data_IF_709663585763
#
_entry.id   IF_709663585763
#
_cell.length_a   1.000
_cell.length_b   1.000
_cell.length_c   1.000
_cell.angle_alpha   90.00
_cell.angle_beta   90.00
_cell.angle_gamma   90.00
#
_symmetry.space_group_name_H-M   'P 1'
#
loop_
_entity.id
_entity.type
_entity.pdbx_description
1 polymer ?
#
# COMPACT_ATOMS: atom_id res chain seq x y z
N UNK A 1 17.89 -12.61 -6.04
CA UNK A 1 18.01 -11.35 -5.68
C UNK A 1 17.96 -10.70 -7.00
N UNK A 2 17.06 -9.89 -7.17
CA UNK A 2 17.22 -9.15 -8.60
C UNK A 2 17.24 -7.32 -7.99
N UNK A 3 17.69 -6.78 -9.21
CA UNK A 3 18.13 -5.11 -8.67
C UNK A 3 17.07 -4.60 -9.85
N UNK A 4 16.92 -2.83 -8.69
CA UNK A 4 15.91 -1.96 -9.55
C UNK A 4 16.44 -0.77 -9.65
N UNK A 5 16.47 0.11 -10.91
CA UNK A 5 16.68 1.52 -10.40
C UNK A 5 15.28 2.34 -10.41
N UNK A 6 15.49 2.88 -9.96
CA UNK A 6 14.52 4.15 -9.93
C UNK A 6 14.64 5.36 -9.30
N UNK A 7 13.67 6.40 -9.33
CA UNK A 7 13.85 7.93 -8.98
C UNK A 7 13.37 7.90 -7.61
N UNK A 8 12.01 7.42 -7.47
CA UNK A 8 11.68 7.18 -6.33
C UNK A 8 10.69 6.11 -6.42
N UNK A 9 10.27 5.69 -4.47
CA UNK A 9 9.51 4.38 -4.32
C UNK A 9 8.46 5.08 -3.80
N UNK A 10 7.38 4.29 -4.10
CA UNK A 10 6.12 4.61 -3.65
C UNK A 10 5.15 2.91 -2.94
N UNK A 11 5.28 3.10 -2.04
CA UNK A 11 4.81 2.52 -0.96
C UNK A 11 3.31 2.21 -0.57
N UNK A 12 2.54 1.18 -0.64
CA UNK A 12 1.51 0.95 -0.11
C UNK A 12 1.30 0.66 1.17
N UNK A 13 0.44 0.96 2.47
CA UNK A 13 0.35 1.15 3.50
C UNK A 13 0.19 -0.26 3.92
N UNK A 14 -0.97 -0.62 4.03
CA UNK A 14 -1.55 -1.67 4.77
C UNK A 14 -0.57 -3.27 4.23
N UNK A 15 -0.31 -3.83 5.06
CA UNK A 15 0.44 -4.82 5.02
C UNK A 15 2.18 -4.87 4.16
N UNK A 16 2.22 -3.68 3.89
CA UNK A 16 3.34 -3.26 3.19
C UNK A 16 4.88 -2.64 4.51
N UNK A 17 3.86 -1.36 4.56
CA UNK A 17 4.84 -0.20 5.91
C UNK A 17 4.25 -0.72 7.40
N UNK A 18 2.90 -1.15 7.49
CA UNK A 18 2.24 -1.53 8.62
C UNK A 18 1.49 -2.98 8.53
N UNK A 19 1.89 -3.56 9.88
CA UNK A 19 1.36 -5.38 9.41
C UNK A 19 -0.11 -4.61 10.23
N UNK A 20 -1.48 -4.57 9.30
CA UNK A 20 -2.08 -4.24 9.86
C UNK A 20 -3.18 -5.50 8.73
N UNK A 21 -2.77 -6.47 8.89
CA UNK A 21 -3.56 -7.34 7.61
C UNK A 21 -4.86 -8.16 8.62
N UNK A 22 -4.23 -8.57 9.77
CA UNK A 22 -5.47 -8.99 10.83
C UNK A 22 -6.48 -8.35 11.24
N UNK A 23 -5.69 -6.79 11.24
CA UNK A 23 -6.94 -5.91 11.91
C UNK A 23 -8.07 -5.40 10.76
N UNK A 24 -7.54 -5.63 9.49
CA UNK A 24 -8.19 -5.27 8.43
C UNK A 24 -9.28 -6.45 7.86
N UNK A 25 -8.83 -7.46 8.64
CA UNK A 25 -9.69 -8.75 8.35
C UNK A 25 -10.56 -8.92 9.58
N UNK A 26 -10.35 -8.82 10.48
CA UNK A 26 -11.65 -8.31 11.72
C UNK A 26 -12.15 -7.17 11.55
N UNK A 27 -12.23 -6.32 10.63
CA UNK A 27 -13.22 -5.39 10.96
C UNK A 27 -13.95 -5.82 9.75
N UNK A 28 -13.43 -6.87 8.51
CA UNK A 28 -14.68 -7.11 7.79
C UNK A 28 -15.36 -8.00 7.90
N UNK A 29 -15.13 -8.99 9.16
CA UNK A 29 -15.32 -10.23 9.95
C UNK A 29 -16.90 -9.76 10.50
N UNK A 30 -16.32 -8.44 11.36
CA UNK A 30 -17.30 -8.04 12.51
C UNK A 30 -18.50 -7.05 11.63
N UNK A 31 -18.33 -6.55 10.10
CA UNK A 31 -19.32 -5.58 9.90
C UNK A 31 -19.80 -6.64 8.79
N UNK A 32 -19.68 -7.64 8.25
CA UNK A 32 -20.09 -8.55 7.73
C UNK A 32 -21.21 -9.71 8.71
N UNK A 33 -20.75 -9.59 9.59
CA UNK A 33 -21.34 -10.50 10.76
C UNK A 33 -22.79 -9.08 11.33
N UNK A 34 -22.22 -7.99 11.31
CA UNK A 34 -23.63 -7.00 11.83
C UNK A 34 -24.45 -6.99 10.59
N UNK A 35 -24.17 -7.51 9.45
CA UNK A 35 -24.96 -7.39 8.12
C UNK A 35 -25.44 -9.04 8.02
N UNK A 36 -25.25 -10.15 8.46
CA UNK A 36 -25.48 -11.28 8.00
C UNK A 36 -25.37 -11.56 7.07
N UNK A 37 -24.43 -11.18 6.66
CA UNK A 37 -23.40 -11.85 5.22
C UNK A 37 -22.24 -12.57 5.30
N UNK A 38 -22.07 -13.82 4.76
CA UNK A 38 -20.46 -14.29 4.80
C UNK A 38 -19.81 -13.67 4.24
N UNK A 39 -18.28 -13.96 5.32
CA UNK A 39 -17.39 -12.80 5.41
C UNK A 39 -16.20 -13.51 4.13
N UNK A 40 -16.28 -14.74 3.30
CA UNK A 40 -15.48 -14.86 2.59
C UNK A 40 -15.40 -14.38 1.55
N UNK A 41 -16.28 -13.86 0.23
CA UNK A 41 -16.56 -13.05 -0.33
C UNK A 41 -15.61 -11.85 -0.23
N UNK A 42 -15.29 -11.34 1.06
CA UNK A 42 -14.88 -9.87 1.28
C UNK A 42 -13.33 -9.91 1.37
N UNK A 43 -13.23 -11.50 2.65
CA UNK A 43 -11.45 -11.42 2.59
C UNK A 43 -10.81 -11.92 1.36
N UNK A 44 -11.34 -12.05 0.17
CA UNK A 44 -11.18 -12.60 -1.23
C UNK A 44 -10.65 -11.11 -1.77
N UNK A 45 -11.29 -9.74 -1.90
CA UNK A 45 -11.02 -8.61 -2.00
C UNK A 45 -10.45 -7.17 -1.32
N UNK A 46 -10.85 -7.81 -0.05
CA UNK A 46 -10.74 -6.47 0.58
C UNK A 46 -9.15 -5.26 0.55
N UNK A 47 -8.19 -6.51 0.49
CA UNK A 47 -6.86 -6.01 0.67
C UNK A 47 -6.55 -5.29 -1.08
N UNK A 48 -5.96 -3.91 -0.29
CA UNK A 48 -5.45 -3.11 -1.50
C UNK A 48 -7.08 -2.25 -1.88
N UNK A 49 -7.52 -2.58 -1.42
CA UNK A 49 -9.06 -1.45 -1.96
C UNK A 49 -9.72 -0.69 -0.87
N UNK A 50 -10.22 0.21 -1.65
CA UNK A 50 -11.60 0.93 -0.65
C UNK A 50 -12.22 0.21 -0.37
N UNK A 51 -13.07 0.34 0.92
CA UNK A 51 -14.08 0.05 1.29
C UNK A 51 -15.02 0.07 0.55
N UNK A 52 -15.66 1.34 -0.51
CA UNK A 52 -16.17 1.47 -1.34
C UNK A 52 -16.16 0.28 -2.56
N UNK A 53 -15.18 -0.20 -2.85
CA UNK A 53 -14.75 -1.01 -3.76
C UNK A 53 -14.85 -2.53 -3.36
N UNK A 54 -14.93 -2.34 -2.28
CA UNK A 54 -14.53 -4.18 -1.86
C UNK A 54 -16.64 -4.16 -1.51
N UNK A 55 -17.21 -3.41 -0.83
CA UNK A 55 -18.43 -3.32 -0.57
C UNK A 55 -19.41 -3.78 -1.89
N UNK A 56 -19.25 -2.80 -3.26
CA UNK A 56 -19.81 -2.92 -4.76
C UNK A 56 -19.12 -4.27 -4.71
N UNK A 57 -18.17 -5.06 -5.37
CA UNK A 57 -17.87 -6.29 -5.36
C UNK A 57 -18.59 -7.54 -4.51
N UNK A 58 -18.47 -7.54 -3.25
CA UNK A 58 -18.48 -8.31 -2.03
C UNK A 58 -19.82 -8.51 -2.23
N UNK A 59 -20.78 -7.59 -2.32
CA UNK A 59 -21.91 -7.22 -1.58
C UNK A 59 -22.94 -6.15 -2.92
N UNK A 60 -22.92 -6.78 -4.33
CA UNK A 60 -23.28 -5.68 -5.09
C UNK A 60 -25.25 -5.28 -4.70
N UNK A 61 -25.66 -6.18 -4.08
CA UNK A 61 -27.19 -5.74 -3.75
C UNK A 61 -27.22 -4.66 -2.53
N UNK A 62 -26.33 -4.29 -1.78
CA UNK A 62 -26.19 -3.15 -0.94
C UNK A 62 -25.88 -2.32 -1.42
N UNK A 63 -26.66 -0.67 -0.47
CA UNK A 63 -25.82 0.49 -0.94
C UNK A 63 -24.28 1.10 -0.65
N UNK A 64 -23.67 1.23 -1.73
CA UNK A 64 -21.62 0.52 -0.75
C UNK A 64 -21.69 1.86 0.06
N UNK A 65 -22.09 3.33 -1.19
CA UNK A 65 -21.99 4.51 -0.58
C UNK A 65 -22.36 4.70 1.67
N UNK A 66 -23.70 4.26 1.27
CA UNK A 66 -24.55 3.99 2.60
C UNK A 66 -23.75 3.62 3.78
N UNK A 67 -23.31 2.34 3.18
CA UNK A 67 -22.70 1.52 4.07
C UNK A 67 -21.44 1.96 4.49
N UNK A 68 -20.36 2.70 3.42
CA UNK A 68 -19.06 3.06 3.78
C UNK A 68 -19.49 4.42 4.57
N UNK A 69 -20.47 5.27 4.21
CA UNK A 69 -20.57 6.06 5.44
C UNK A 69 -21.31 5.88 7.12
N UNK A 70 -21.46 4.37 7.15
CA UNK A 70 -22.06 3.89 8.00
C UNK A 70 -20.55 3.58 8.69
N UNK A 71 -19.71 2.84 8.23
CA UNK A 71 -18.53 2.44 8.32
C UNK A 71 -17.35 2.84 9.33
N UNK A 72 -17.66 2.48 10.44
CA UNK A 72 -16.91 3.49 12.06
C UNK A 72 -15.57 2.75 11.72
N UNK A 73 -14.21 2.99 11.08
CA UNK A 73 -13.13 2.97 11.29
C UNK A 73 -13.05 2.06 13.15
N UNK A 74 -13.02 0.89 13.36
CA UNK A 74 -12.59 1.24 15.63
C UNK A 74 -11.79 1.80 15.34
N UNK A 75 -10.23 2.07 14.52
CA UNK A 75 -9.22 2.71 14.68
C UNK A 75 -8.96 3.83 16.21
N UNK A 76 -10.20 4.64 16.00
CA UNK A 76 -10.54 5.65 16.98
C UNK A 76 -10.84 4.81 18.78
N UNK A 77 -11.19 3.78 18.42
CA UNK A 77 -11.46 3.33 19.88
C UNK A 77 -10.26 2.25 20.57
N UNK A 78 -8.84 2.44 20.72
CA UNK A 78 -7.97 2.36 21.03
C UNK A 78 -7.49 1.15 21.86
N UNK A 79 -7.71 0.31 20.62
CA UNK A 79 -7.14 -0.85 20.50
C UNK A 79 -5.45 -1.66 20.25
N UNK A 80 -5.19 -2.97 19.91
CA UNK A 80 -3.99 -2.93 19.80
C UNK A 80 -2.82 -2.29 18.97
N UNK A 81 -1.50 -2.44 19.67
CA UNK A 81 -0.26 -1.64 19.17
C UNK A 81 -0.17 -2.02 17.78
N UNK A 82 -0.32 -1.58 16.54
CA UNK A 82 0.42 -2.24 14.84
C UNK A 82 1.91 -2.01 15.38
N UNK A 83 2.36 -2.23 14.54
CA UNK A 83 3.78 -3.05 14.51
C UNK A 83 4.09 -3.06 12.78
N UNK A 84 5.48 -2.34 12.29
CA UNK A 84 5.46 -1.93 11.01
C UNK A 84 6.01 -3.46 10.81
N UNK A 85 5.98 -3.65 9.34
CA UNK A 85 6.10 -4.49 8.77
C UNK A 85 7.81 -4.88 9.03
N UNK A 86 8.40 -6.23 9.57
CA UNK A 86 9.84 -6.48 9.24
C UNK A 86 10.59 -5.29 8.36
N UNK A 87 11.47 -4.63 8.57
CA UNK A 87 12.66 -3.90 7.69
C UNK A 87 12.19 -2.59 7.85
N UNK A 88 10.80 -2.35 7.68
CA UNK A 88 9.74 -0.94 7.35
C UNK A 88 10.87 0.27 7.63
N UNK A 89 11.38 0.20 9.27
CA UNK A 89 11.97 1.42 9.96
C UNK A 89 13.22 1.70 9.33
N UNK A 90 14.31 0.76 9.22
CA UNK A 90 15.27 0.47 8.49
C UNK A 90 15.68 0.97 7.23
N UNK A 91 14.49 0.66 6.16
CA UNK A 91 14.83 0.80 5.20
C UNK A 91 14.09 2.25 4.77
N UNK A 92 13.22 3.30 5.39
CA UNK A 92 12.73 4.40 5.74
C UNK A 92 14.19 5.18 6.45
N UNK A 93 14.59 4.64 6.85
CA UNK A 93 15.82 5.70 7.03
C UNK A 93 16.77 5.76 6.79
N UNK A 94 17.25 4.70 5.66
CA UNK A 94 17.94 5.18 4.17
C UNK A 94 17.71 6.08 3.45
N UNK A 95 16.27 5.60 3.01
CA UNK A 95 16.06 6.36 1.62
C UNK A 95 16.04 8.23 1.77
N UNK A 96 16.61 9.12 1.05
CA UNK A 96 16.89 10.11 0.98
C UNK A 96 15.25 11.30 1.31
N UNK A 97 15.32 12.06 1.79
CA UNK A 97 14.05 12.59 2.00
C UNK A 97 13.82 13.40 0.57
N UNK A 98 12.39 12.82 0.56
CA UNK A 98 11.82 13.50 -0.95
C UNK A 98 11.70 12.83 -2.11
N UNK A 99 12.30 10.94 -1.38
CA UNK A 99 12.79 10.11 -2.45
C UNK A 99 11.36 8.97 -2.35
N UNK A 100 10.91 8.70 -1.85
CA UNK A 100 9.47 8.27 -1.35
C UNK A 100 8.16 9.08 -0.58
N UNK A 101 7.00 7.78 -1.28
CA UNK A 101 5.38 8.23 -0.59
C UNK A 101 4.87 7.14 -0.47
N UNK A 102 3.97 7.22 0.38
CA UNK A 102 2.93 6.40 0.61
C UNK A 102 1.46 6.40 0.00
N UNK A 103 0.78 5.66 -0.79
CA UNK A 103 -0.47 5.78 -1.29
C UNK A 103 -1.36 4.63 -1.22
N UNK A 104 -2.16 5.17 -0.35
CA UNK A 104 -2.83 3.59 0.43
C UNK A 104 -4.47 3.77 -0.13
N UNK A 105 -5.35 2.95 -0.34
CA UNK A 105 -6.83 2.62 0.03
C UNK A 105 -7.26 3.73 0.98
N UNK A 106 -6.91 3.45 2.12
CA UNK A 106 -7.37 3.98 3.62
C UNK A 106 -7.61 5.55 3.48
N UNK A 107 -8.41 5.96 4.02
CA UNK A 107 -8.50 7.65 4.72
C UNK A 107 -7.07 7.83 5.21
N UNK A 108 -7.38 9.41 5.29
CA UNK A 108 -6.07 10.11 5.73
C UNK A 108 -6.14 9.96 7.03
N UNK A 109 -6.96 9.56 7.81
CA UNK A 109 -6.88 9.54 9.40
C UNK A 109 -6.57 8.46 9.65
N UNK A 110 -7.05 7.02 9.18
CA UNK A 110 -6.44 6.38 9.14
C UNK A 110 -5.07 5.60 8.99
N UNK A 111 -4.72 6.23 7.84
CA UNK A 111 -2.91 6.22 7.62
C UNK A 111 -2.53 6.50 7.87
N UNK A 112 -2.70 8.20 8.56
CA UNK A 112 -2.03 9.08 9.78
C UNK A 112 -1.88 8.20 10.74
N UNK A 113 -3.01 7.84 11.85
CA UNK A 113 -2.80 6.82 12.66
C UNK A 113 -2.47 5.84 12.90
N UNK A 114 -1.88 4.60 11.97
CA UNK A 114 -1.39 3.70 11.49
C UNK A 114 0.23 3.41 11.51
N UNK A 115 0.36 4.79 10.54
CA UNK A 115 1.75 5.40 10.69
C UNK A 115 2.51 5.65 12.38
N UNK A 116 1.51 6.62 12.86
CA UNK A 116 1.85 7.01 14.29
C UNK A 116 2.03 6.13 15.38
N UNK A 117 1.34 4.71 15.19
CA UNK A 117 0.87 4.01 15.87
C UNK A 117 2.21 3.01 15.89
N UNK A 118 2.52 2.79 14.32
CA UNK A 118 3.30 1.50 14.22
C UNK A 118 5.15 2.63 14.08
N UNK A 119 4.90 3.43 14.94
CA UNK A 119 6.27 4.36 15.30
C UNK A 119 6.77 4.61 13.93
N UNK A 120 6.31 4.98 13.06
CA UNK A 120 6.84 4.99 11.54
C UNK A 120 6.53 6.59 11.10
N UNK A 121 7.61 7.37 10.29
CA UNK A 121 7.12 8.70 9.79
C UNK A 121 6.25 8.99 8.83
N UNK A 122 5.49 9.93 9.25
CA UNK A 122 4.66 10.56 7.78
C UNK A 122 5.35 10.85 6.44
N UNK A 123 5.23 10.40 5.66
CA UNK A 123 5.99 10.78 4.55
C UNK A 123 5.54 12.29 3.98
N UNK A 124 6.28 13.24 3.40
CA UNK A 124 6.01 14.21 2.81
C UNK A 124 4.71 14.58 1.45
N UNK A 125 4.98 13.29 0.83
CA UNK A 125 3.35 12.52 -0.05
C UNK A 125 2.80 11.77 0.64
N UNK A 126 1.63 11.84 0.71
CA UNK A 126 0.51 10.47 1.42
C UNK A 126 -0.76 10.47 1.01
N UNK A 127 -1.19 10.03 -0.17
CA UNK A 127 -1.84 9.67 -0.64
C UNK A 127 -3.21 8.84 -0.67
N UNK A 128 -4.13 9.08 -0.32
CA UNK A 128 -5.14 8.31 0.67
C UNK A 128 -6.45 8.12 -0.72
N UNK A 129 -7.32 7.53 0.44
CA UNK A 129 -8.92 6.91 -0.54
C UNK A 129 -9.55 8.50 -0.93
N UNK A 130 -9.34 9.04 -0.15
CA UNK A 130 -10.50 10.70 -0.94
C UNK A 130 -9.26 11.78 -2.03
N UNK A 131 -8.23 11.49 -2.03
CA UNK A 131 -7.33 12.48 -2.92
C UNK A 131 -7.87 12.04 -4.25
N UNK A 132 -8.30 10.81 -4.35
CA UNK A 132 -8.73 10.15 -5.79
C UNK A 132 -10.26 9.86 -6.21
N UNK A 133 -10.39 9.77 -7.25
CA UNK A 133 -11.27 9.28 -7.76
C UNK A 133 -12.20 7.72 -7.90
N UNK A 134 -11.09 7.57 -8.48
CA UNK A 134 -11.14 5.82 -8.40
C UNK A 134 -10.24 5.53 -7.43
N UNK A 135 -10.13 4.21 -6.87
CA UNK A 135 -9.33 3.00 -6.25
C UNK A 135 -9.18 2.39 -6.77
N UNK A 136 -7.45 1.76 -6.46
CA UNK A 136 -7.10 0.71 -6.85
C UNK A 136 -7.82 -0.48 -7.34
N UNK A 137 -7.82 -1.15 -8.27
CA UNK A 137 -6.82 -1.40 -9.40
C UNK A 137 -6.99 0.45 -10.33
N UNK A 138 -7.35 1.15 -10.48
CA UNK A 138 -7.23 2.66 -11.04
C UNK A 138 -6.07 3.03 -10.86
N UNK A 139 -5.06 3.70 -11.39
CA UNK A 139 -3.93 3.62 -11.38
C UNK A 139 -3.78 5.44 -10.56
N UNK A 140 -4.98 5.98 -10.68
CA UNK A 140 -4.69 7.29 -10.06
C UNK A 140 -4.16 7.11 -8.80
N UNK A 141 -4.05 6.73 -7.55
CA UNK A 141 -3.05 6.93 -6.24
C UNK A 141 -1.89 6.65 -6.55
N UNK A 142 -1.02 6.41 -7.46
CA UNK A 142 0.09 5.90 -7.79
C UNK A 142 0.60 7.24 -8.69
N UNK A 143 0.00 7.63 -9.45
CA UNK A 143 0.30 8.73 -10.61
C UNK A 143 0.16 10.06 -9.77
N UNK A 144 -0.80 10.11 -8.90
CA UNK A 144 -1.02 11.06 -8.01
C UNK A 144 0.37 11.11 -6.86
N UNK A 145 0.93 10.30 -6.79
CA UNK A 145 2.20 10.21 -5.83
C UNK A 145 3.31 10.36 -6.54
N UNK A 146 3.70 10.01 -7.55
CA UNK A 146 4.20 10.03 -8.59
C UNK A 146 4.50 12.19 -8.93
N UNK A 147 3.31 12.39 -9.11
CA UNK A 147 3.15 14.08 -9.21
C UNK A 147 3.78 14.31 -8.13
N UNK A 148 2.97 14.04 -7.04
CA UNK A 148 3.67 14.55 -5.76
C UNK A 148 5.28 14.65 -5.38
N UNK A 149 5.98 13.64 -5.84
CA UNK A 149 7.01 13.61 -5.43
C UNK A 149 8.03 14.35 -6.48
N UNK A 150 7.37 14.40 -7.94
CA UNK A 150 7.81 15.07 -8.93
C UNK A 150 8.58 14.61 -9.67
N UNK A 151 8.54 13.35 -9.71
CA UNK A 151 8.68 12.23 -10.55
C UNK A 151 8.08 11.76 -11.94
N UNK A 152 8.60 11.39 -12.85
CA UNK A 152 7.76 10.24 -13.69
C UNK A 152 7.20 8.95 -13.68
N UNK A 153 5.67 8.51 -14.00
CA UNK A 153 5.57 7.30 -12.99
C UNK A 153 6.79 6.06 -13.78
N UNK A 154 7.40 6.20 -14.48
CA UNK A 154 7.77 5.15 -15.38
C UNK A 154 9.87 4.68 -14.85
N UNK A 155 9.84 6.19 -13.64
CA UNK A 155 11.23 6.58 -12.86
C UNK A 155 10.52 5.54 -11.54
N UNK A 156 9.20 5.35 -10.92
CA UNK A 156 8.80 5.14 -9.35
C UNK A 156 8.85 3.74 -9.77
N UNK A 157 9.22 2.94 -8.15
CA UNK A 157 9.35 1.79 -8.06
C UNK A 157 7.80 1.30 -7.31
N UNK A 158 6.86 0.87 -7.43
CA UNK A 158 5.85 0.38 -6.12
C UNK A 158 6.11 -0.83 -5.42
N UNK A 159 5.82 -0.48 -4.08
CA UNK A 159 6.08 -1.37 -3.30
C UNK A 159 4.79 -2.07 -2.68
N UNK A 160 3.97 -3.43 -3.31
CA UNK A 160 3.00 -3.89 -2.88
C UNK A 160 2.62 -4.51 -1.92
N UNK A 161 1.39 -5.48 -1.54
CA UNK A 161 0.63 -6.78 -1.31
C UNK A 161 -0.06 -7.22 -1.70
N UNK A 162 -1.22 -6.67 -2.51
CA UNK A 162 -1.89 -6.95 -2.85
C UNK A 162 -2.73 -7.11 -4.61
N UNK A 163 -3.24 -7.81 -5.14
CA UNK A 163 -3.46 -7.59 -6.44
C UNK A 163 -4.00 -6.69 -7.67
N UNK A 164 -4.83 -6.24 -6.64
CA UNK A 164 -5.43 -4.64 -6.93
C UNK A 164 -4.14 -3.77 -7.06
N UNK A 165 -3.30 -3.76 -6.46
CA UNK A 165 -2.64 -2.52 -6.48
C UNK A 165 -0.95 -2.38 -7.15
N UNK A 166 -0.73 -3.69 -6.80
CA UNK A 166 0.09 -4.29 -8.42
C UNK A 166 -0.49 -4.09 -9.64
N UNK A 167 -1.71 -4.06 -9.75
CA UNK A 167 -2.92 -4.31 -11.56
C UNK A 167 -2.86 -2.14 -11.44
N UNK A 168 -2.78 -1.67 -10.02
CA UNK A 168 -2.83 -0.07 -10.06
C UNK A 168 -1.38 -0.03 -10.77
N UNK A 169 -0.35 -0.34 -10.06
CA UNK A 169 1.07 0.46 -10.18
C UNK A 169 1.29 -0.04 -11.57
N UNK A 170 0.97 -1.10 -12.60
CA UNK A 170 1.29 -1.67 -13.49
C UNK A 170 0.75 -0.81 -14.70
N UNK A 171 -1.06 -0.16 -14.36
CA UNK A 171 -1.67 0.51 -15.20
C UNK A 171 -0.94 1.95 -14.90
N UNK A 172 -0.28 2.29 -14.27
CA UNK A 172 0.03 3.29 -14.19
C UNK A 172 1.96 3.57 -14.51
N UNK A 173 2.27 2.70 -15.27
CA UNK A 173 3.56 2.20 -15.87
C UNK A 173 4.81 2.13 -15.41
N UNK A 174 4.55 1.49 -13.53
CA UNK A 174 5.36 1.45 -12.61
C UNK A 174 6.06 0.23 -12.33
N UNK A 175 7.18 0.27 -12.01
CA UNK A 175 8.01 -1.20 -11.72
C UNK A 175 6.93 -1.80 -10.33
N UNK A 176 7.06 -2.82 -9.78
CA UNK A 176 6.38 -3.10 -8.72
C UNK A 176 7.60 -4.34 -7.95
N UNK A 177 7.27 -4.36 -6.93
CA UNK A 177 7.97 -4.98 -5.80
C UNK A 177 6.94 -6.00 -5.07
N UNK A 178 6.37 -7.26 -4.98
CA UNK A 178 5.74 -7.27 -3.86
C UNK A 178 6.36 -7.90 -2.39
N UNK A 179 5.25 -7.38 -1.47
CA UNK A 179 5.64 -8.20 0.35
C UNK A 179 4.75 -9.21 0.34
N UNK A 180 4.63 -10.63 0.39
CA UNK A 180 3.47 -11.47 0.20
C UNK A 180 3.38 -11.06 2.05
N UNK A 181 3.08 -10.57 2.14
CA UNK A 181 1.88 -10.39 3.68
C UNK A 181 0.35 -11.11 3.60
N UNK A 182 -0.54 -10.43 2.30
CA UNK A 182 -1.61 -11.17 1.88
C UNK A 182 -1.65 -12.32 1.35
N UNK A 183 -1.27 -12.13 0.12
CA UNK A 183 -1.19 -13.53 -0.78
C UNK A 183 0.35 -14.20 -1.28
N UNK A 184 0.06 -15.24 -1.64
CA UNK A 184 1.22 -15.80 -2.25
C UNK A 184 2.22 -15.11 -3.59
N UNK A 185 3.05 -15.26 -3.20
CA UNK A 185 4.22 -14.76 -4.96
C UNK A 185 3.19 -15.36 -6.13
N UNK A 186 2.58 -16.19 -6.16
CA UNK A 186 2.00 -16.91 -7.12
C UNK A 186 0.55 -15.81 -7.96
N UNK A 187 0.15 -15.66 -7.01
CA UNK A 187 -0.76 -14.61 -7.10
C UNK A 187 -0.51 -13.27 -7.20
N UNK A 188 0.26 -12.39 -6.96
CA UNK A 188 1.28 -11.52 -6.93
C UNK A 188 1.09 -10.95 -8.33
N UNK A 189 1.91 -11.70 -8.92
CA UNK A 189 2.39 -11.60 -10.43
C UNK A 189 3.59 -10.57 -10.44
N UNK A 190 4.03 -9.78 -9.21
CA UNK A 190 5.03 -8.44 -9.83
C UNK A 190 6.08 -8.80 -9.80
N UNK A 191 6.87 -7.72 -10.56
CA UNK A 191 8.67 -7.88 -11.17
C UNK A 191 9.78 -8.77 -9.87
N UNK A 192 9.12 -8.56 -8.50
CA UNK A 192 10.46 -9.55 -7.68
C UNK A 192 9.14 -9.19 -6.62
N UNK A 193 9.40 -10.37 -5.72
CA UNK A 193 8.80 -10.63 -4.32
C UNK A 193 9.86 -10.87 -3.05
N UNK A 194 9.19 -10.29 -2.31
CA UNK A 194 9.94 -10.72 -0.61
C UNK A 194 9.21 -10.78 0.22
N UNK A 195 9.74 -11.72 1.32
CA UNK A 195 8.50 -12.01 2.75
C UNK A 195 8.47 -10.88 3.22
N UNK A 196 9.03 -9.78 3.59
CA UNK A 196 9.14 -8.48 4.37
C UNK A 196 10.32 -7.71 3.76
N UNK A 197 10.13 -6.05 4.22
CA UNK A 197 10.76 -5.18 3.89
C UNK A 197 12.80 -5.70 4.72
N UNK A 198 12.55 -6.20 4.90
CA UNK A 198 14.13 -6.82 5.39
C UNK A 198 14.87 -7.39 4.07
N UNK A 199 14.39 -7.79 3.23
CA UNK A 199 14.74 -8.63 2.24
C UNK A 199 14.78 -7.39 1.02
N UNK A 200 14.29 -5.89 1.53
CA UNK A 200 14.95 -4.92 0.83
C UNK A 200 16.51 -3.66 0.77
N UNK A 201 16.59 -3.65 0.28
CA UNK A 201 17.80 -2.63 0.86
C UNK A 201 18.12 -1.70 -0.51
N UNK A 202 18.43 -0.50 0.05
CA UNK A 202 19.63 0.52 -0.54
C UNK A 202 20.53 0.34 -0.71
N UNK A 203 21.13 0.17 -2.12
CA UNK A 203 22.61 -0.11 -2.73
C UNK A 203 23.40 1.05 -3.03
N UNK A 204 23.32 1.94 -3.95
CA UNK A 204 23.74 2.92 -4.25
C UNK A 204 22.83 3.85 -4.48
N UNK A 205 22.68 5.10 -4.40
CA UNK A 205 22.23 6.30 -4.70
C UNK A 205 23.51 7.41 -5.37
N UNK A 206 23.39 7.70 -6.67
CA UNK A 206 23.21 8.52 -7.58
C UNK A 206 22.84 9.33 -7.88
N UNK A 207 23.62 10.87 -8.36
CA UNK A 207 23.10 11.77 -9.01
C UNK A 207 23.40 11.70 -10.36
N UNK A 208 21.91 11.84 -11.34
CA UNK A 208 22.57 11.82 -12.84
C UNK A 208 22.00 12.56 -12.84
N UNK A 209 22.66 13.53 -13.95
CA UNK A 209 22.87 15.12 -14.31
C UNK A 209 21.48 14.77 -15.20
N UNK A 210 20.43 13.96 -15.54
CA UNK A 210 19.61 14.69 -16.76
C UNK A 210 18.30 14.05 -15.85
N UNK A 211 18.52 12.89 -14.98
CA UNK A 211 17.09 12.31 -14.10
C UNK A 211 17.24 12.85 -12.81
N UNK A 212 18.28 13.59 -12.50
CA UNK A 212 18.19 13.68 -10.51
C UNK A 212 18.31 12.65 -9.74
N UNK A 213 17.67 12.49 -8.33
CA UNK A 213 18.29 11.56 -7.74
C UNK A 213 17.85 9.83 -8.41
N UNK A 214 18.81 9.02 -8.23
CA UNK A 214 18.54 7.38 -8.33
C UNK A 214 19.17 6.84 -7.41
N UNK A 215 18.05 5.72 -7.42
CA UNK A 215 18.44 4.95 -6.12
C UNK A 215 18.15 3.26 -6.61
N UNK A 216 19.76 2.72 -6.35
CA UNK A 216 19.49 1.41 -6.30
C UNK A 216 18.92 0.56 -5.58
N UNK A 217 17.63 -0.04 -6.24
CA UNK A 217 17.25 -1.75 -4.70
C UNK A 217 17.82 -2.74 -5.15
N UNK A 218 18.14 -3.71 -4.41
CA UNK A 218 18.19 -4.64 -3.93
C UNK A 218 16.79 -5.67 -3.30
N UNK A 219 16.70 -6.73 -4.19
CA UNK A 219 15.35 -7.03 -3.36
C UNK A 219 15.84 -8.82 -3.46
N UNK A 220 15.77 -9.48 -2.17
CA UNK A 220 16.24 -11.06 -1.97
C UNK A 220 14.89 -11.34 -2.14
N UNK A 221 15.33 -12.21 -2.61
CA UNK A 221 14.12 -13.30 -2.66
C UNK A 221 14.15 -14.18 -1.41
N UNK A 222 13.56 -14.01 -0.03
CA UNK A 222 13.69 -14.82 1.11
C UNK A 222 12.52 -15.76 1.60
#
# INVERSE_FOLDING_TARGET
MKRFECSAIVFDLDGVLVDSTEYVEQQWRRWAVSKGLPIEPFLRVCHGRRALETIRLAAPHLNAEAEVAAFVPEDEAGGQALRPVEGAPRLLETLPVGSWAVATSGTRAVATDRLRRAGLPIPGVLVCAEDVLRGKPSPDVYLLAAAGLGVVPTECLVVEDAPAGIEAARAAGMGVVAVTTTHRPEELGADAWTTSLAGVHVGRIAQNARQGRMLELLVLDL
#
